data_IF_712932792553
#
_entry.id   IF_712932792553
#
_cell.length_a   1.000
_cell.length_b   1.000
_cell.length_c   1.000
_cell.angle_alpha   90.00
_cell.angle_beta   90.00
_cell.angle_gamma   90.00
#
_symmetry.space_group_name_H-M   'P 1'
#
loop_
_entity.id
_entity.type
_entity.pdbx_description
1 polymer ?
#
# COMPACT_ATOMS: atom_id res chain seq x y z
N UNK A 1 -23.72 6.04 -56.46
CA UNK A 1 -24.12 6.91 -56.53
C UNK A 1 -22.83 7.33 -55.54
N UNK A 2 -21.82 8.69 -55.56
CA UNK A 2 -20.75 9.02 -55.47
C UNK A 2 -21.14 10.29 -54.27
N UNK A 3 -20.89 10.04 -52.83
CA UNK A 3 -20.58 11.04 -52.11
C UNK A 3 -19.95 12.36 -51.88
N UNK A 4 -20.02 13.30 -52.21
CA UNK A 4 -19.09 14.46 -52.30
C UNK A 4 -18.17 14.30 -50.92
N UNK A 5 -17.02 15.15 -51.31
CA UNK A 5 -16.09 15.55 -50.22
C UNK A 5 -16.74 16.36 -49.52
N UNK A 6 -16.22 16.58 -48.44
CA UNK A 6 -16.48 18.14 -47.74
C UNK A 6 -15.70 18.82 -48.23
N UNK A 7 -16.26 20.57 -48.48
CA UNK A 7 -15.19 21.70 -48.20
C UNK A 7 -13.98 22.60 -47.23
N UNK A 8 -13.31 22.65 -47.36
CA UNK A 8 -12.09 22.49 -46.53
C UNK A 8 -12.38 23.89 -45.73
N UNK A 9 -13.53 24.94 -45.97
CA UNK A 9 -13.59 26.35 -44.99
C UNK A 9 -14.48 25.59 -43.85
N UNK A 10 -15.13 24.58 -42.81
CA UNK A 10 -15.10 24.80 -42.05
C UNK A 10 -14.57 25.51 -40.82
N UNK A 11 -14.96 26.16 -40.01
CA UNK A 11 -14.21 26.80 -39.24
C UNK A 11 -13.85 25.58 -38.13
N UNK A 12 -12.76 25.50 -37.59
CA UNK A 12 -12.03 24.56 -36.67
C UNK A 12 -12.91 25.15 -35.32
N UNK A 13 -13.74 24.11 -34.62
CA UNK A 13 -14.47 24.75 -33.62
C UNK A 13 -13.03 24.37 -32.29
N UNK A 14 -12.13 25.55 -32.05
CA UNK A 14 -11.45 24.97 -30.74
C UNK A 14 -12.20 24.63 -29.67
N UNK A 15 -11.56 22.93 -29.76
CA UNK A 15 -11.53 22.66 -28.63
C UNK A 15 -11.28 23.58 -27.01
N UNK A 16 -12.27 23.69 -26.52
CA UNK A 16 -12.20 24.68 -25.31
C UNK A 16 -11.46 23.78 -24.75
N UNK A 17 -10.04 24.51 -24.10
CA UNK A 17 -9.55 23.91 -23.09
C UNK A 17 -10.23 23.60 -22.08
N UNK A 18 -10.39 22.64 -21.68
CA UNK A 18 -10.83 22.14 -20.57
C UNK A 18 -9.80 22.49 -19.52
N UNK A 19 -10.49 23.86 -18.60
CA UNK A 19 -9.50 24.34 -18.04
C UNK A 19 -9.21 23.50 -16.58
N UNK A 20 -7.90 22.92 -16.39
CA UNK A 20 -7.69 22.32 -14.98
C UNK A 20 -8.08 22.85 -13.96
N UNK A 21 -8.31 24.04 -13.93
CA UNK A 21 -8.88 24.36 -12.16
C UNK A 21 -10.49 24.17 -12.37
N UNK A 22 -11.10 23.46 -12.98
CA UNK A 22 -12.44 22.73 -12.78
C UNK A 22 -12.52 21.52 -12.20
N UNK A 23 -11.08 20.54 -12.00
CA UNK A 23 -11.13 19.63 -10.90
C UNK A 23 -11.62 19.47 -9.56
N UNK A 24 -12.14 19.11 -9.27
CA UNK A 24 -12.81 19.19 -7.72
C UNK A 24 -11.33 19.07 -6.60
N UNK A 25 -11.40 19.64 -5.55
CA UNK A 25 -10.38 19.19 -4.64
C UNK A 25 -10.24 17.91 -4.37
N UNK A 26 -9.33 17.24 -4.71
CA UNK A 26 -8.84 16.00 -4.84
C UNK A 26 -9.22 15.69 -2.21
N UNK A 27 -9.74 14.81 -2.10
CA UNK A 27 -9.59 14.76 -0.24
C UNK A 27 -7.95 14.35 -0.39
N UNK A 28 -8.06 14.79 0.58
CA UNK A 28 -6.63 14.51 1.58
C UNK A 28 -6.42 13.06 2.08
N UNK A 29 -5.71 12.81 2.95
CA UNK A 29 -5.75 11.11 3.47
C UNK A 29 -6.04 11.17 4.97
N UNK A 30 -6.15 12.38 5.33
CA UNK A 30 -6.97 12.57 6.57
C UNK A 30 -8.38 13.02 6.31
N UNK A 31 -9.21 12.96 5.28
CA UNK A 31 -10.80 13.12 5.05
C UNK A 31 -11.16 11.60 4.58
N UNK A 32 -10.13 11.05 3.88
CA UNK A 32 -10.39 9.35 3.40
C UNK A 32 -10.22 8.40 4.51
N UNK A 33 -9.33 8.42 5.25
CA UNK A 33 -8.45 7.33 5.99
C UNK A 33 -8.74 7.32 7.55
N UNK A 34 -8.91 7.04 8.44
CA UNK A 34 -8.98 7.13 10.25
C UNK A 34 -7.93 7.03 10.96
N UNK A 35 -6.36 7.67 10.05
CA UNK A 35 -5.19 7.71 10.53
C UNK A 35 -4.71 8.82 11.04
N UNK A 36 -3.21 9.01 11.07
CA UNK A 36 -2.83 9.99 11.91
C UNK A 36 -1.12 10.14 11.73
N UNK A 37 -0.70 11.74 11.54
CA UNK A 37 0.15 11.97 10.87
C UNK A 37 1.19 11.64 12.25
N UNK A 38 2.52 10.60 11.49
CA UNK A 38 3.72 10.65 12.56
C UNK A 38 5.10 11.15 12.07
N UNK A 39 5.59 11.77 13.07
CA UNK A 39 7.17 12.01 12.73
C UNK A 39 7.67 10.79 12.84
N UNK A 40 8.69 10.55 11.78
CA UNK A 40 9.93 9.66 12.08
C UNK A 40 10.84 10.00 11.42
N UNK A 41 11.85 9.50 12.02
CA UNK A 41 14.01 10.23 11.81
C UNK A 41 14.00 10.23 9.69
N UNK A 42 12.89 9.35 9.13
CA UNK A 42 12.85 9.51 8.16
C UNK A 42 11.82 10.83 7.25
N UNK A 43 11.25 11.36 7.90
CA UNK A 43 10.11 12.41 7.61
C UNK A 43 8.95 12.01 8.05
N UNK A 44 8.12 12.87 7.66
CA UNK A 44 6.80 13.21 8.58
C UNK A 44 6.08 11.80 7.27
N UNK A 45 5.02 10.91 8.00
CA UNK A 45 4.33 10.14 7.42
C UNK A 45 2.74 9.97 8.16
N UNK A 46 1.72 10.00 6.74
CA UNK A 46 0.49 9.42 7.43
C UNK A 46 0.22 7.97 7.90
N UNK A 47 -0.22 7.14 8.86
CA UNK A 47 -0.08 6.05 9.28
C UNK A 47 -1.56 5.67 9.91
N UNK A 48 -2.20 4.86 9.20
CA UNK A 48 -3.38 3.62 9.54
C UNK A 48 -3.19 2.69 10.18
N UNK A 49 -4.15 2.61 10.75
CA UNK A 49 -4.19 0.90 11.85
C UNK A 49 -5.48 0.01 11.65
N UNK A 50 -5.46 -1.20 11.19
CA UNK A 50 -6.18 -1.75 11.33
C UNK A 50 -5.99 -3.29 12.19
N UNK A 51 -7.36 -3.15 13.21
CA UNK A 51 -7.15 -4.91 13.70
C UNK A 51 -8.32 -5.61 13.16
N UNK A 52 -7.98 -6.69 13.24
CA UNK A 52 -9.16 -7.60 12.39
C UNK A 52 -8.99 -8.76 13.19
N UNK A 53 -10.44 -9.47 14.09
CA UNK A 53 -10.59 -10.77 14.67
C UNK A 53 -10.17 -11.91 13.88
N UNK A 54 -9.38 -12.87 14.07
CA UNK A 54 -8.95 -13.81 13.24
C UNK A 54 -10.00 -14.58 12.65
N UNK A 55 -11.27 -14.84 13.02
CA UNK A 55 -12.69 -14.71 12.59
C UNK A 55 -13.18 -14.36 11.56
N UNK A 56 -12.26 -12.45 11.29
CA UNK A 56 -12.57 -12.13 10.05
C UNK A 56 -12.09 -12.86 8.89
N UNK A 57 -12.98 -12.27 7.75
CA UNK A 57 -13.21 -13.20 6.74
C UNK A 57 -12.43 -12.33 5.58
N UNK A 58 -11.43 -13.00 4.85
CA UNK A 58 -10.48 -11.99 3.71
C UNK A 58 -11.20 -13.15 2.58
N UNK A 59 -12.02 -12.37 1.40
CA UNK A 59 -12.05 -13.57 0.60
C UNK A 59 -12.85 -14.76 1.09
N UNK A 60 -12.81 -16.21 0.51
CA UNK A 60 -13.46 -17.21 1.37
C UNK A 60 -12.76 -17.53 2.20
N UNK A 61 -12.04 -17.02 2.94
CA UNK A 61 -10.84 -18.46 4.22
C UNK A 61 -10.81 -16.92 5.04
N UNK A 62 -11.08 -17.43 6.34
CA UNK A 62 -10.88 -16.36 7.42
C UNK A 62 -9.70 -16.04 8.14
N UNK A 63 -8.99 -15.22 8.84
CA UNK A 63 -7.32 -15.20 9.05
C UNK A 63 -6.95 -15.94 9.92
N UNK A 64 -7.62 -16.49 10.71
CA UNK A 64 -7.46 -17.56 11.60
C UNK A 64 -7.06 -18.98 10.67
N UNK A 65 -7.41 -19.20 9.21
CA UNK A 65 -7.29 -20.49 8.91
C UNK A 65 -4.95 -20.03 8.14
N UNK A 66 -4.54 -19.16 7.91
CA UNK A 66 -3.37 -18.81 7.84
C UNK A 66 -2.64 -19.24 9.06
N UNK A 67 -2.76 -19.17 10.41
CA UNK A 67 -2.13 -19.98 11.25
C UNK A 67 -2.08 -21.61 11.79
N UNK A 68 -2.65 -22.22 10.59
CA UNK A 68 -2.92 -23.66 10.30
C UNK A 68 -1.76 -24.26 9.16
N UNK A 69 -1.23 -23.11 8.44
CA UNK A 69 0.31 -23.16 7.34
C UNK A 69 1.04 -23.87 8.12
N UNK A 70 1.54 -24.72 7.48
CA UNK A 70 2.99 -25.46 8.08
C UNK A 70 3.56 -24.80 7.16
N UNK A 71 5.19 -24.66 8.73
CA UNK A 71 6.29 -24.48 8.14
C UNK A 71 6.70 -25.17 6.88
N UNK A 72 6.62 -26.56 6.26
CA UNK A 72 6.94 -27.30 5.37
C UNK A 72 6.07 -26.90 4.52
N UNK A 73 5.18 -26.44 3.99
CA UNK A 73 4.32 -25.63 3.24
C UNK A 73 4.73 -24.34 2.64
N UNK A 74 5.21 -23.30 3.86
CA UNK A 74 6.37 -22.46 3.78
C UNK A 74 7.73 -22.86 2.95
N UNK A 75 8.39 -23.23 3.27
CA UNK A 75 9.46 -23.63 2.85
C UNK A 75 9.47 -24.57 1.57
N UNK A 76 8.66 -24.94 1.16
CA UNK A 76 8.11 -25.40 -0.17
C UNK A 76 7.98 -24.51 -1.13
N UNK A 77 7.11 -23.20 -0.53
CA UNK A 77 6.39 -22.03 -1.58
C UNK A 77 7.81 -21.06 -1.60
N UNK A 78 8.61 -20.78 -0.56
CA UNK A 78 9.80 -19.91 -0.58
C UNK A 78 11.02 -20.55 -1.33
N UNK A 79 10.72 -21.89 -1.76
CA UNK A 79 11.95 -22.81 -1.90
C UNK A 79 13.31 -22.57 -0.83
N UNK A 80 13.00 -22.77 0.28
CA UNK A 80 14.13 -22.14 1.28
C UNK A 80 13.56 -23.16 2.71
N UNK A 81 14.78 -24.34 3.09
CA UNK A 81 14.03 -25.54 3.75
C UNK A 81 14.20 -24.55 5.13
N UNK A 82 15.08 -23.49 5.25
CA UNK A 82 14.81 -22.84 6.72
C UNK A 82 13.43 -22.44 7.35
N UNK A 83 12.49 -22.62 6.30
CA UNK A 83 11.21 -21.88 7.11
C UNK A 83 10.55 -23.23 7.64
N UNK A 84 11.30 -24.73 7.73
CA UNK A 84 10.29 -25.32 7.92
C UNK A 84 10.14 -25.12 9.32
N UNK A 85 11.30 -24.30 10.26
CA UNK A 85 10.55 -24.19 11.68
C UNK A 85 9.55 -22.82 11.73
N UNK A 86 9.50 -22.02 11.10
CA UNK A 86 8.37 -20.59 10.58
C UNK A 86 6.94 -21.13 10.99
N UNK A 87 6.69 -20.43 11.45
CA UNK A 87 5.07 -20.65 12.12
C UNK A 87 4.69 -19.06 11.42
N UNK A 88 3.62 -18.93 10.47
CA UNK A 88 3.01 -17.41 10.53
C UNK A 88 2.63 -16.71 11.50
N UNK A 89 2.10 -17.42 12.62
CA UNK A 89 1.99 -16.60 14.00
C UNK A 89 2.86 -15.71 14.50
N UNK A 90 4.20 -16.09 14.06
CA UNK A 90 5.55 -15.32 14.38
C UNK A 90 6.15 -14.16 13.40
N UNK A 91 5.60 -14.21 12.00
CA UNK A 91 6.07 -13.63 11.28
C UNK A 91 5.08 -12.22 10.84
N UNK A 92 6.29 -11.62 9.75
CA UNK A 92 5.86 -9.79 9.54
C UNK A 92 5.09 -10.24 8.13
N UNK A 93 3.99 -10.10 7.77
CA UNK A 93 3.95 -9.69 6.70
C UNK A 93 4.41 -8.24 6.08
N UNK A 94 4.83 -7.87 4.63
CA UNK A 94 5.06 -6.68 4.60
C UNK A 94 4.82 -6.45 2.97
N UNK A 95 4.01 -5.73 2.36
CA UNK A 95 4.04 -5.07 1.19
C UNK A 95 3.89 -3.87 1.01
N UNK A 96 4.77 -3.42 -0.38
CA UNK A 96 4.79 -2.29 -0.68
C UNK A 96 4.21 -1.59 -1.95
N UNK A 97 3.63 -0.33 -2.04
CA UNK A 97 3.07 0.10 -3.16
C UNK A 97 3.87 1.23 -4.35
N UNK A 98 4.35 1.35 -5.60
CA UNK A 98 5.19 1.93 -5.58
C UNK A 98 4.94 3.15 -6.98
N UNK A 99 4.93 4.10 -7.16
CA UNK A 99 4.81 4.58 -8.33
C UNK A 99 5.01 3.96 -9.57
N UNK A 100 3.83 3.41 -10.35
CA UNK A 100 5.05 3.59 -12.06
C UNK A 100 4.66 4.92 -12.93
N UNK A 101 6.41 5.44 -12.73
CA UNK A 101 6.51 6.53 -13.97
C UNK A 101 7.46 5.72 -14.93
N UNK A 102 6.66 5.26 -16.43
CA UNK A 102 6.98 5.50 -17.47
C UNK A 102 7.79 6.43 -17.99
N UNK A 103 9.74 5.93 -17.53
CA UNK A 103 10.51 6.99 -18.14
C UNK A 103 11.44 6.72 -17.15
N UNK A 104 11.88 6.20 -15.97
CA UNK A 104 13.22 6.23 -15.24
C UNK A 104 13.55 7.09 -14.65
N UNK A 105 12.49 7.90 -14.00
CA UNK A 105 13.59 9.25 -13.20
C UNK A 105 12.56 8.93 -11.41
N UNK A 106 11.89 7.49 -11.09
CA UNK A 106 12.45 7.22 -9.73
C UNK A 106 11.06 6.51 -9.46
N UNK A 107 10.98 5.48 -8.96
CA UNK A 107 10.12 4.38 -8.35
C UNK A 107 9.90 4.98 -6.78
N UNK A 108 9.23 5.61 -6.22
CA UNK A 108 8.90 5.92 -4.99
C UNK A 108 7.95 4.89 -4.00
N UNK A 109 8.05 5.10 -3.04
CA UNK A 109 7.29 3.50 -2.39
C UNK A 109 6.16 4.81 -1.62
N UNK A 110 5.09 4.88 -1.98
CA UNK A 110 3.88 5.54 -1.94
C UNK A 110 3.66 5.27 -0.41
N UNK A 111 3.75 3.57 -0.25
CA UNK A 111 2.94 2.94 0.75
C UNK A 111 3.25 1.81 0.69
N UNK A 112 4.05 1.63 2.21
CA UNK A 112 4.62 0.44 3.27
C UNK A 112 2.74 -0.13 3.89
N UNK A 113 2.17 -1.50 3.75
CA UNK A 113 1.93 -2.26 4.42
C UNK A 113 2.71 -3.15 5.19
N UNK A 114 2.35 -3.22 6.49
CA UNK A 114 2.70 -4.23 7.27
C UNK A 114 1.73 -4.95 8.48
N UNK A 115 2.14 -6.18 8.14
CA UNK A 115 0.88 -7.09 8.96
C UNK A 115 1.85 -7.83 10.28
N UNK A 116 1.17 -8.66 11.01
CA UNK A 116 1.04 -9.57 11.78
C UNK A 116 0.68 -9.54 13.10
N UNK A 117 0.25 -11.32 13.24
CA UNK A 117 -0.42 -11.22 14.54
C UNK A 117 -0.26 -10.86 16.14
N UNK A 118 -1.04 -10.99 16.77
CA UNK A 118 -0.99 -10.13 18.04
C UNK A 118 -2.71 -10.57 19.23
N UNK A 119 -1.69 -11.73 19.91
CA UNK A 119 -3.09 -12.15 20.45
C UNK A 119 -4.38 -13.09 19.33
N UNK A 120 -5.44 -12.74 19.33
CA UNK A 120 -6.74 -13.26 18.73
C UNK A 120 -6.75 -11.94 17.68
N UNK A 121 -6.30 -10.86 17.07
CA UNK A 121 -5.85 -10.15 16.14
C UNK A 121 -5.18 -10.55 15.22
N UNK A 122 -5.39 -10.04 13.54
CA UNK A 122 -3.90 -9.96 12.78
C UNK A 122 -4.03 -8.18 12.79
N UNK A 123 -2.83 -7.90 12.74
CA UNK A 123 -2.57 -6.13 12.90
C UNK A 123 -2.30 -5.79 11.62
N UNK A 124 -2.31 -4.82 10.99
CA UNK A 124 -2.15 -4.48 9.92
C UNK A 124 -1.80 -2.67 10.18
N UNK A 125 -0.68 -2.18 9.98
CA UNK A 125 -0.40 -0.62 10.34
C UNK A 125 0.28 -0.45 8.51
N UNK A 126 -0.34 0.55 8.21
CA UNK A 126 -0.55 0.97 6.68
C UNK A 126 0.56 2.51 6.72
N UNK A 127 1.57 2.68 6.27
CA UNK A 127 1.98 4.16 6.09
C UNK A 127 2.11 4.72 4.77
N UNK A 128 1.94 5.74 4.53
CA UNK A 128 1.59 6.48 3.59
C UNK A 128 2.17 7.71 3.44
N UNK A 129 2.94 8.06 2.32
CA UNK A 129 3.75 8.91 2.39
C UNK A 129 2.59 10.43 1.76
N UNK A 130 3.23 11.39 2.66
CA UNK A 130 2.12 13.15 2.54
C UNK A 130 2.50 13.70 1.58
N UNK A 131 3.65 13.97 1.06
CA UNK A 131 4.10 15.10 -0.02
C UNK A 131 5.42 14.15 -0.78
N UNK A 132 4.66 14.24 -2.36
CA UNK A 132 5.41 14.01 -3.42
C UNK A 132 6.85 14.41 -3.79
N UNK A 133 6.63 16.56 -3.69
CA UNK A 133 7.70 17.19 -3.75
C UNK A 133 8.86 17.37 -2.58
N UNK A 134 8.47 16.36 -1.62
CA UNK A 134 10.16 16.26 -0.55
C UNK A 134 10.40 15.01 -0.62
N UNK A 135 11.63 14.59 -1.25
CA UNK A 135 12.19 12.98 -0.68
C UNK A 135 12.30 13.19 0.89
N UNK A 136 11.63 12.35 0.97
CA UNK A 136 12.80 11.27 2.04
C UNK A 136 11.73 9.59 1.67
N UNK A 137 12.41 9.05 1.66
CA UNK A 137 12.12 7.16 1.65
C UNK A 137 11.17 7.07 2.91
N UNK A 138 9.82 6.69 2.83
CA UNK A 138 9.67 5.82 3.66
C UNK A 138 9.85 4.73 4.15
N UNK A 139 9.49 4.63 5.58
CA UNK A 139 10.50 3.13 6.40
C UNK A 139 9.59 3.77 7.42
N UNK A 140 9.12 1.78 8.17
CA UNK A 140 8.21 1.48 9.04
C UNK A 140 8.69 2.12 10.69
N UNK A 141 8.35 2.73 11.52
CA UNK A 141 8.92 3.08 12.91
C UNK A 141 9.41 1.33 13.46
N UNK A 142 10.69 0.89 14.02
CA UNK A 142 11.15 0.17 14.70
C UNK A 142 9.88 -0.38 15.49
N UNK A 143 9.32 -1.83 16.10
CA UNK A 143 8.73 -1.79 16.46
C UNK A 143 9.31 -2.76 18.20
N UNK A 144 8.84 -2.56 19.22
CA UNK A 144 9.04 -3.11 20.61
C UNK A 144 8.13 -4.11 20.48
N UNK A 145 8.32 -5.98 20.22
CA UNK A 145 7.71 -6.60 20.78
C UNK A 145 7.76 -6.94 22.47
N UNK A 146 6.97 -7.35 22.88
CA UNK A 146 7.26 -7.70 24.36
C UNK A 146 8.26 -9.14 24.85
N UNK A 147 8.84 -9.27 23.79
CA UNK A 147 10.13 -10.20 24.69
C UNK A 147 11.24 -9.27 23.67
N UNK A 148 12.24 -8.32 25.07
CA UNK A 148 13.01 -7.68 24.25
C UNK A 148 14.05 -7.87 22.70
N UNK A 149 13.76 -8.01 22.17
CA UNK A 149 14.88 -7.98 20.93
C UNK A 149 14.11 -7.04 20.26
N UNK A 150 14.95 -5.88 19.45
CA UNK A 150 14.63 -5.03 18.15
C UNK A 150 14.91 -5.73 17.05
N UNK A 151 14.17 -6.37 16.16
CA UNK A 151 14.34 -6.80 14.80
C UNK A 151 13.90 -6.50 13.52
N UNK A 152 13.92 -5.72 12.63
CA UNK A 152 13.95 -4.78 11.26
C UNK A 152 12.34 -5.60 11.18
#
# INVERSE_FOLDING_TARGET
>A
MNRPLPSPDAPEGRAGACDPAAAGTVPSLQEVLPGRRLETPAGPCYHVRWEHPLCFRYGAAPLKEALTVSGRTLAVLGRDESLEEVTLARACFMDTETTGLAGGTGTYVFLVGVGWFEGDLFVVDQYFMEDYDREPSLSPPSRRTSEGSRQW
#
